data_IF_380329281269
#
_entry.id   IF_380329281269
#
_cell.length_a   1.000
_cell.length_b   1.000
_cell.length_c   1.000
_cell.angle_alpha   90.00
_cell.angle_beta   90.00
_cell.angle_gamma   90.00
#
_symmetry.space_group_name_H-M   'P 1'
#
loop_
_entity.id
_entity.type
_entity.pdbx_description
1 polymer ?
#
# COMPACT_ATOMS: atom_id res chain seq x y z
N UNK A 1 38.12 43.35 3.21
CA UNK A 1 36.45 43.77 2.21
C UNK A 1 36.52 42.24 1.61
N UNK A 2 37.75 41.79 1.27
CA UNK A 2 37.99 40.31 -0.03
C UNK A 2 37.47 38.84 1.02
N UNK A 3 38.00 38.82 2.19
CA UNK A 3 37.38 37.71 2.84
C UNK A 3 35.71 37.60 2.77
N UNK A 4 34.76 38.70 2.86
CA UNK A 4 33.56 38.25 3.07
C UNK A 4 32.92 38.15 1.31
N UNK A 5 33.49 38.13 0.10
CA UNK A 5 33.09 38.21 -0.85
C UNK A 5 33.28 36.16 -1.07
N UNK A 6 34.57 36.22 -0.85
CA UNK A 6 34.64 34.25 -0.61
C UNK A 6 33.74 33.63 0.40
N UNK A 7 33.02 34.04 1.10
CA UNK A 7 32.20 33.20 2.40
C UNK A 7 30.53 33.31 1.66
N UNK A 8 30.61 34.26 0.91
CA UNK A 8 29.28 34.66 0.38
C UNK A 8 29.04 33.41 -0.83
N UNK A 9 30.17 33.54 -1.87
CA UNK A 9 30.32 32.81 -2.97
C UNK A 9 30.53 30.89 -2.81
N UNK A 10 30.85 30.53 -1.02
CA UNK A 10 31.09 29.37 -1.01
C UNK A 10 29.72 28.55 -0.04
N UNK A 11 28.53 29.96 0.61
CA UNK A 11 27.21 29.45 1.03
C UNK A 11 26.58 29.34 0.00
N UNK A 12 26.46 30.05 -1.29
CA UNK A 12 25.78 30.16 -2.41
C UNK A 12 25.97 28.74 -3.25
N UNK A 13 27.45 28.61 -3.59
CA UNK A 13 27.71 27.28 -4.03
C UNK A 13 26.77 25.66 -3.44
N UNK A 14 27.42 25.68 -1.85
CA UNK A 14 26.68 25.16 -0.76
C UNK A 14 24.72 24.40 -0.85
N UNK A 15 24.24 26.24 -1.35
CA UNK A 15 23.00 26.02 -1.68
C UNK A 15 22.30 25.25 -2.72
N UNK A 16 23.43 25.57 -3.89
CA UNK A 16 22.84 24.92 -5.61
C UNK A 16 23.29 23.77 -5.59
N UNK A 17 24.30 23.28 -4.38
CA UNK A 17 24.45 21.24 -4.32
C UNK A 17 23.26 20.49 -3.75
N UNK A 18 22.88 21.79 -3.15
CA UNK A 18 21.41 21.14 -1.93
C UNK A 18 20.07 20.88 -2.91
N UNK A 19 19.92 21.22 -4.30
CA UNK A 19 19.02 21.75 -5.52
C UNK A 19 19.05 20.36 -6.61
N UNK A 20 20.08 19.80 -6.14
CA UNK A 20 19.93 18.45 -6.84
C UNK A 20 18.65 17.88 -6.19
N UNK A 21 17.84 17.63 -7.12
CA UNK A 21 16.84 16.71 -7.24
C UNK A 21 16.75 15.56 -6.47
N UNK A 22 17.68 14.72 -5.37
CA UNK A 22 17.85 13.52 -4.79
C UNK A 22 16.22 12.69 -5.19
N UNK A 23 16.59 12.20 -6.35
CA UNK A 23 15.67 11.06 -6.51
C UNK A 23 15.78 10.09 -5.17
N UNK A 24 14.68 10.08 -4.53
CA UNK A 24 14.66 10.08 -3.04
C UNK A 24 14.35 8.17 -3.65
N UNK A 25 15.30 7.28 -3.33
CA UNK A 25 15.26 6.38 -4.01
C UNK A 25 14.73 5.69 -2.60
N UNK A 26 13.78 5.92 -2.40
CA UNK A 26 13.04 4.68 -1.10
C UNK A 26 12.97 3.60 -1.77
N UNK A 27 12.94 2.80 -0.39
CA UNK A 27 13.06 1.58 -0.82
C UNK A 27 11.67 0.88 -1.22
N UNK A 28 10.40 1.52 -0.92
CA UNK A 28 9.34 1.78 -1.86
C UNK A 28 9.65 1.62 -3.23
N UNK A 29 10.32 2.15 -3.68
CA UNK A 29 10.24 2.72 -5.54
C UNK A 29 10.97 0.70 -6.09
N UNK A 30 11.88 0.21 -4.93
CA UNK A 30 12.08 -0.95 -5.45
C UNK A 30 11.26 -2.28 -5.29
N UNK A 31 9.95 -2.05 -4.66
CA UNK A 31 9.05 -2.82 -4.90
C UNK A 31 8.29 -3.66 -6.27
N UNK A 32 7.89 -4.40 -6.45
CA UNK A 32 7.69 -5.13 -7.57
C UNK A 32 8.71 -4.77 -8.61
N UNK A 33 9.63 -5.28 -8.80
CA UNK A 33 10.71 -5.04 -10.30
C UNK A 33 9.96 -5.28 -11.72
N UNK A 34 8.43 -6.08 -11.86
CA UNK A 34 8.40 -6.13 -13.25
C UNK A 34 7.41 -4.55 -13.71
N UNK A 35 7.43 -3.39 -12.82
CA UNK A 35 7.36 -2.05 -13.26
C UNK A 35 8.28 -1.49 -14.07
N UNK A 36 8.16 -0.69 -15.15
CA UNK A 36 8.64 0.23 -15.70
C UNK A 36 8.97 1.66 -15.07
N UNK A 37 9.70 2.53 -15.39
CA UNK A 37 9.93 3.54 -14.71
C UNK A 37 8.44 4.65 -14.68
N UNK A 38 8.59 4.80 -15.87
CA UNK A 38 7.16 5.66 -16.20
C UNK A 38 6.01 4.68 -15.39
N UNK A 39 5.44 3.35 -15.38
CA UNK A 39 4.42 3.06 -14.56
C UNK A 39 4.63 3.49 -13.30
N UNK A 40 5.91 3.34 -12.48
CA UNK A 40 6.06 3.50 -11.42
C UNK A 40 5.63 5.11 -10.90
N UNK A 41 5.76 5.99 -11.90
CA UNK A 41 6.44 7.56 -11.39
C UNK A 41 4.40 7.81 -12.22
N UNK A 42 3.62 7.45 -12.85
CA UNK A 42 2.05 6.71 -13.22
C UNK A 42 1.34 6.67 -11.62
N UNK A 43 1.97 5.93 -10.92
CA UNK A 43 1.32 4.92 -9.75
C UNK A 43 1.66 5.72 -8.79
N UNK A 44 2.78 6.39 -8.74
CA UNK A 44 3.50 7.33 -7.78
C UNK A 44 2.49 8.75 -7.86
N UNK A 45 2.13 9.22 -8.85
CA UNK A 45 1.51 10.63 -8.90
C UNK A 45 -0.28 10.11 -8.71
N UNK A 46 -0.44 8.83 -9.09
CA UNK A 46 -2.01 8.40 -8.17
C UNK A 46 -2.02 8.57 -6.94
N UNK A 47 -0.97 8.08 -6.26
CA UNK A 47 -0.86 7.63 -4.95
C UNK A 47 -1.36 9.44 -4.41
N UNK A 48 -0.62 9.87 -4.66
CA UNK A 48 -0.64 11.28 -4.18
C UNK A 48 -1.44 12.10 -3.89
N UNK A 49 -2.52 11.51 -5.52
CA UNK A 49 -3.93 12.17 -5.41
C UNK A 49 -4.84 11.58 -4.53
N UNK A 50 -4.60 10.41 -4.12
CA UNK A 50 -5.84 9.68 -3.17
C UNK A 50 -4.77 10.07 -2.09
N UNK A 51 -4.12 10.33 -1.49
CA UNK A 51 -3.65 10.67 -0.47
C UNK A 51 -4.22 12.10 0.22
N UNK A 52 -4.38 13.20 -0.73
CA UNK A 52 -4.55 14.35 -0.81
C UNK A 52 -6.05 14.45 -0.71
N UNK A 53 -6.76 13.49 -1.49
CA UNK A 53 -8.74 13.34 -1.00
C UNK A 53 -8.52 12.36 0.57
N UNK A 54 -7.90 11.66 0.64
CA UNK A 54 -8.08 11.52 2.11
C UNK A 54 -7.76 12.79 3.38
N UNK A 55 -6.72 13.41 3.52
CA UNK A 55 -6.64 14.63 3.59
C UNK A 55 -8.03 15.98 3.78
N UNK A 56 -8.13 15.75 2.96
CA UNK A 56 -9.47 16.49 2.57
C UNK A 56 -10.88 15.73 2.95
N UNK A 57 -10.98 14.75 2.43
CA UNK A 57 -12.59 13.73 3.59
C UNK A 57 -11.68 12.51 4.22
N UNK A 58 -11.69 12.02 5.67
CA UNK A 58 -10.44 11.41 6.35
C UNK A 58 -11.22 9.92 5.87
N UNK A 59 -12.94 10.33 5.75
CA UNK A 59 -13.84 8.88 5.87
C UNK A 59 -13.99 8.46 4.14
N UNK A 60 -13.69 8.91 3.18
CA UNK A 60 -13.29 8.51 2.06
C UNK A 60 -12.99 6.90 1.69
N UNK A 61 -14.03 6.11 1.56
CA UNK A 61 -13.71 4.79 1.30
C UNK A 61 -12.97 4.25 0.31
N UNK A 62 -13.22 4.95 -0.96
CA UNK A 62 -12.82 4.86 -2.37
C UNK A 62 -11.38 5.40 -2.20
N UNK A 63 -10.87 6.38 -1.78
CA UNK A 63 -9.36 7.13 -1.74
C UNK A 63 -8.87 5.93 -1.12
N UNK A 64 -9.30 5.22 -0.04
CA UNK A 64 -8.27 4.74 0.37
C UNK A 64 -8.60 3.23 -0.29
N UNK A 65 -9.44 2.59 -0.86
CA UNK A 65 -9.52 2.09 -1.29
C UNK A 65 -8.63 1.72 -2.78
N UNK A 66 -8.83 2.91 -3.40
CA UNK A 66 -7.65 2.66 -4.74
C UNK A 66 -6.51 3.40 -4.06
N UNK A 67 -6.27 3.90 -3.02
CA UNK A 67 -4.81 4.02 -2.57
C UNK A 67 -4.15 2.72 -2.11
N UNK A 68 -4.89 1.40 -1.61
CA UNK A 68 -4.68 0.33 -0.89
C UNK A 68 -4.18 -0.33 -2.63
N UNK A 69 -5.31 -0.55 -3.72
CA UNK A 69 -4.52 -1.20 -4.86
C UNK A 69 -3.56 -1.22 -5.73
N UNK A 70 -3.06 0.53 -5.27
CA UNK A 70 -1.74 1.28 -5.83
C UNK A 70 -0.93 0.87 -5.15
N UNK A 71 -0.72 0.86 -3.90
CA UNK A 71 0.31 0.19 -3.29
C UNK A 71 0.63 -1.19 -3.37
N UNK A 72 -0.69 -2.50 -3.43
CA UNK A 72 -0.39 -3.55 -4.04
C UNK A 72 0.46 -3.59 -5.46
N UNK A 73 0.31 -2.73 -6.52
CA UNK A 73 0.90 -2.90 -7.64
C UNK A 73 1.89 -2.90 -7.34
N UNK A 74 2.62 -1.44 -6.37
CA UNK A 74 4.09 -1.05 -6.51
C UNK A 74 4.57 -2.27 -5.29
N UNK A 75 3.71 -3.43 -4.51
CA UNK A 75 4.38 -4.16 -4.05
C UNK A 75 4.36 -3.83 -2.54
N UNK A 76 4.24 -2.61 -2.15
CA UNK A 76 4.36 -2.03 -0.93
C UNK A 76 2.92 -2.53 0.17
N UNK A 77 2.80 -4.01 -0.03
CA UNK A 77 1.85 -4.92 0.62
C UNK A 77 1.56 -4.24 2.27
N UNK A 78 2.57 -3.67 3.16
CA UNK A 78 2.33 -3.22 4.59
C UNK A 78 1.63 -2.06 4.45
N UNK A 79 1.92 -1.44 3.33
CA UNK A 79 0.95 -0.27 3.26
C UNK A 79 -0.40 0.12 2.77
N UNK A 80 -0.66 -1.12 1.86
CA UNK A 80 -2.08 -1.72 1.14
C UNK A 80 -3.02 -2.18 2.68
N UNK A 81 -1.82 -2.96 3.29
CA UNK A 81 -2.68 -3.62 4.62
C UNK A 81 -3.15 -2.62 5.39
N UNK A 82 -2.38 -1.48 5.77
CA UNK A 82 -2.75 -0.02 6.33
C UNK A 82 -4.34 0.09 6.14
N UNK A 83 -4.19 0.51 4.59
CA UNK A 83 -5.99 0.80 3.70
C UNK A 83 -6.95 0.12 4.35
N UNK A 84 -6.33 -0.95 3.92
CA UNK A 84 -7.76 -2.03 4.09
C UNK A 84 -8.08 -2.28 5.36
N UNK A 85 -7.27 -2.54 6.25
CA UNK A 85 -7.19 -2.65 7.71
C UNK A 85 -8.04 -1.67 8.22
N UNK A 86 -7.80 0.04 7.83
CA UNK A 86 -8.65 0.98 7.91
C UNK A 86 -10.35 1.21 7.13
N UNK A 87 -10.27 0.56 5.90
CA UNK A 87 -12.22 0.23 5.37
C UNK A 87 -12.41 -0.90 6.24
N UNK A 88 -11.85 -2.01 6.66
CA UNK A 88 -12.34 -2.94 6.91
C UNK A 88 -13.32 -2.30 8.75
N UNK A 89 -12.32 -1.58 9.30
CA UNK A 89 -13.27 -0.95 10.59
C UNK A 89 -14.58 -0.05 10.42
N UNK A 90 -14.10 0.47 9.00
CA UNK A 90 -15.42 1.58 8.52
C UNK A 90 -16.72 0.77 8.69
N UNK A 91 -16.33 -0.36 7.53
CA UNK A 91 -17.15 -1.25 7.03
C UNK A 91 -16.95 -3.05 7.28
N UNK A 92 -17.36 -3.34 8.03
CA UNK A 92 -16.96 -5.02 8.49
C UNK A 92 -17.64 -5.87 7.71
N UNK A 93 -18.54 -5.59 6.74
CA UNK A 93 -19.68 -6.34 6.28
C UNK A 93 -19.59 -6.57 4.95
N UNK A 94 -18.09 -5.54 4.24
CA UNK A 94 -17.65 -5.85 3.09
C UNK A 94 -16.59 -6.72 2.79
N UNK A 95 -16.86 -7.92 1.99
CA UNK A 95 -16.30 -9.05 1.63
C UNK A 95 -14.88 -8.59 1.09
N UNK A 96 -15.33 -7.58 -0.27
CA UNK A 96 -14.40 -7.12 -0.88
C UNK A 96 -12.76 -6.61 -0.02
N UNK A 97 -12.88 -6.04 0.93
CA UNK A 97 -11.96 -5.47 1.61
C UNK A 97 -11.59 -6.52 2.46
N UNK A 98 -12.09 -7.37 3.44
CA UNK A 98 -11.77 -8.68 4.05
C UNK A 98 -10.43 -9.51 2.56
N UNK A 99 -10.95 -9.62 1.43
CA UNK A 99 -10.56 -10.30 0.68
C UNK A 99 -8.93 -9.79 0.13
N UNK A 100 -9.23 -8.50 -0.30
CA UNK A 100 -8.00 -7.97 -0.82
C UNK A 100 -6.96 -7.75 0.49
N UNK A 101 -7.42 -7.72 1.64
CA UNK A 101 -6.38 -7.72 3.07
C UNK A 101 -5.77 -9.24 2.74
N UNK A 102 -6.51 -10.49 2.73
CA UNK A 102 -6.19 -11.63 2.60
C UNK A 102 -4.94 -11.79 1.91
N UNK A 103 -5.02 -11.76 0.31
CA UNK A 103 -4.32 -11.60 -0.97
C UNK A 103 -3.06 -10.65 -0.61
N UNK A 104 -3.53 -9.39 -0.20
CA UNK A 104 -2.55 -8.40 0.08
C UNK A 104 -1.31 -9.06 1.54
N UNK A 105 -1.88 -9.28 1.98
CA UNK A 105 -0.87 -10.20 3.12
C UNK A 105 -0.67 -11.85 2.98
N UNK A 106 -1.05 -11.90 1.79
CA UNK A 106 -0.79 -13.58 1.54
C UNK A 106 0.76 -13.85 0.96
N UNK A 107 1.35 -12.49 0.80
CA UNK A 107 2.29 -12.63 -0.41
C UNK A 107 3.59 -13.70 -0.01
N UNK A 108 3.68 -13.99 1.07
CA UNK A 108 4.73 -14.55 1.60
C UNK A 108 4.64 -16.41 2.13
N UNK A 109 3.26 -16.24 2.04
CA UNK A 109 2.29 -17.78 2.91
C UNK A 109 1.14 -17.01 3.87
N UNK A 110 0.03 -17.97 3.25
CA UNK A 110 -1.40 -17.98 4.11
C UNK A 110 -1.40 -18.07 5.50
N UNK A 111 -1.32 -16.77 6.37
CA UNK A 111 -1.58 -17.04 7.40
C UNK A 111 -2.55 -17.34 8.07
N UNK A 112 -3.14 -17.70 9.61
CA UNK A 112 -4.23 -17.47 10.44
C UNK A 112 -4.76 -16.40 9.83
N UNK A 113 -4.77 -15.45 9.96
CA UNK A 113 -5.22 -13.93 10.14
C UNK A 113 -5.40 -14.19 8.80
N UNK A 114 -4.83 -14.00 7.78
CA UNK A 114 -5.20 -14.24 6.15
C UNK A 114 -6.30 -15.13 6.02
N UNK A 115 -6.11 -16.40 6.25
CA UNK A 115 -7.40 -17.13 6.03
C UNK A 115 -8.53 -17.32 6.73
N UNK A 116 -8.46 -16.94 8.24
CA UNK A 116 -9.52 -15.82 8.99
C UNK A 116 -10.32 -14.77 8.01
N UNK A 117 -9.83 -13.75 7.46
CA UNK A 117 -10.22 -12.55 6.43
C UNK A 117 -10.77 -13.53 5.13
N UNK A 118 -10.30 -14.94 4.03
CA UNK A 118 -10.78 -15.23 3.46
C UNK A 118 -12.10 -15.95 3.61
N UNK A 119 -12.12 -16.40 5.14
CA UNK A 119 -13.65 -17.65 5.22
C UNK A 119 -14.52 -16.71 5.63
N UNK A 120 -14.53 -15.08 6.35
CA UNK A 120 -15.70 -14.31 6.60
C UNK A 120 -15.72 -13.81 5.06
N UNK A 121 -15.32 -13.23 4.19
CA UNK A 121 -15.47 -13.47 2.55
C UNK A 121 -16.14 -13.99 2.18
N UNK A 122 -15.67 -15.18 2.31
CA UNK A 122 -16.58 -16.50 1.46
C UNK A 122 -18.09 -16.57 2.36
N UNK A 123 -18.01 -16.71 3.35
CA UNK A 123 -19.27 -16.59 4.34
C UNK A 123 -20.37 -15.45 4.20
N UNK A 124 -19.81 -14.60 3.94
CA UNK A 124 -20.45 -13.62 3.03
C UNK A 124 -20.94 -13.52 1.08
N UNK A 125 -20.44 -14.65 1.35
CA UNK A 125 -20.95 -15.21 -0.11
C UNK A 125 -19.44 -14.66 -1.38
N UNK A 126 -18.29 -14.16 -1.35
CA UNK A 126 -17.55 -13.67 -2.10
C UNK A 126 -16.91 -15.32 -2.95
N UNK A 127 -17.35 -15.61 -3.67
CA UNK A 127 -17.09 -16.85 -3.85
C UNK A 127 -15.37 -17.44 -4.22
N UNK A 128 -15.16 -15.60 -5.05
CA UNK A 128 -13.34 -15.95 -5.50
C UNK A 128 -12.18 -16.02 -3.54
N UNK A 129 -13.10 -15.42 -2.67
CA UNK A 129 -11.98 -15.61 -1.27
C UNK A 129 -12.69 -17.69 -1.23
N UNK A 130 -14.01 -18.33 -1.43
CA UNK A 130 -13.93 -19.74 -0.65
C UNK A 130 -13.15 -20.13 -1.64
N UNK A 131 -12.95 -20.26 -3.22
CA UNK A 131 -12.01 -20.84 -3.89
C UNK A 131 -10.59 -20.47 -3.30
N UNK A 132 -10.09 -19.80 -2.50
CA UNK A 132 -8.74 -19.56 -2.59
C UNK A 132 -8.73 -20.43 -1.07
N UNK A 133 -9.75 -19.82 -0.03
CA UNK A 133 -9.44 -20.30 1.23
C UNK A 133 -9.55 -21.86 1.24
N UNK A 134 -10.45 -22.61 0.29
CA UNK A 134 -10.38 -24.25 0.24
C UNK A 134 -8.93 -24.25 -0.35
N UNK A 135 -8.24 -23.73 -1.08
CA UNK A 135 -6.69 -24.28 -1.59
C UNK A 135 -5.70 -23.75 -1.06
N UNK A 136 -5.87 -22.88 0.20
CA UNK A 136 -4.58 -22.10 0.96
C UNK A 136 -4.84 -22.75 2.26
N UNK A 137 -6.09 -22.60 3.12
CA UNK A 137 -5.94 -22.70 4.22
C UNK A 137 -6.30 -23.64 5.24
N UNK A 138 -6.36 -24.82 4.15
CA UNK A 138 -6.31 -25.81 5.14
C UNK A 138 -5.79 -26.59 6.24
N UNK A 139 -4.48 -25.99 7.10
CA UNK A 139 -3.99 -26.28 8.07
C UNK A 139 -4.55 -24.99 9.13
N UNK A 140 -5.34 -24.40 8.70
CA UNK A 140 -6.15 -23.46 9.82
C UNK A 140 -7.66 -23.66 9.96
N UNK A 141 -8.20 -24.94 9.48
CA UNK A 141 -9.97 -24.92 9.05
C UNK A 141 -10.27 -25.30 10.19
N UNK A 142 -9.70 -26.32 11.21
CA UNK A 142 -10.28 -26.62 13.19
C UNK A 142 -10.28 -25.31 13.61
N UNK A 143 -9.13 -24.03 13.62
CA UNK A 143 -9.05 -23.10 14.03
C UNK A 143 -10.43 -21.97 13.54
N UNK A 144 -10.54 -22.09 12.26
CA UNK A 144 -11.39 -21.09 11.99
C UNK A 144 -13.10 -21.18 12.05
N UNK A 145 -12.66 -22.47 11.75
CA UNK A 145 -14.80 -23.32 11.17
C UNK A 145 -15.72 -23.50 12.54
N UNK A 146 -14.99 -23.63 13.71
CA UNK A 146 -15.91 -23.86 15.04
C UNK A 146 -16.56 -22.26 15.17
#
# INVERSE_FOLDING_TARGET
MQTIKTIIGVILFFSIIQVQAQQRLSVDSFFNRNLTSHQRDSIQQRIAYYTNLIVSDSLNQQAYFERARLYVDLGMHHKAEKDYTYLIKIDSLNPIYLYNRAICTSKYGFTLDACSDLYKAAYMGLKQAQEVYQRKCGLYKTQIEK
#
